data_IF_549982582468
#
_entry.id   IF_549982582468
#
_cell.length_a   1.000
_cell.length_b   1.000
_cell.length_c   1.000
_cell.angle_alpha   90.00
_cell.angle_beta   90.00
_cell.angle_gamma   90.00
#
_symmetry.space_group_name_H-M   'P 1'
#
loop_
_entity.id
_entity.type
_entity.pdbx_description
1 polymer ?
#
# COMPACT_ATOMS: atom_id res chain seq x y z
N UNK A 1 20.21 -26.47 20.04
CA UNK A 1 19.36 -25.39 19.80
C UNK A 1 17.93 -25.33 19.89
N UNK A 2 17.40 -24.37 21.21
CA UNK A 2 16.34 -24.75 22.24
C UNK A 2 15.13 -24.46 20.92
N UNK A 3 14.17 -24.94 21.20
CA UNK A 3 12.63 -24.89 20.66
C UNK A 3 11.74 -23.73 20.43
N UNK A 4 12.49 -22.22 20.80
CA UNK A 4 12.25 -20.98 20.90
C UNK A 4 11.95 -20.07 19.60
N UNK A 5 12.16 -20.86 18.79
CA UNK A 5 12.56 -20.31 16.97
C UNK A 5 11.30 -20.46 15.94
N UNK A 6 10.49 -21.32 16.58
CA UNK A 6 9.72 -21.04 15.48
C UNK A 6 8.67 -19.86 15.01
N UNK A 7 8.59 -19.39 16.30
CA UNK A 7 7.84 -18.14 16.33
C UNK A 7 8.86 -16.72 15.55
N UNK A 8 9.76 -16.63 15.94
CA UNK A 8 10.44 -15.55 15.42
C UNK A 8 10.98 -15.39 13.79
N UNK A 9 10.36 -16.29 12.55
CA UNK A 9 10.31 -15.82 11.63
C UNK A 9 8.53 -15.15 10.92
N UNK A 10 7.86 -15.42 11.62
CA UNK A 10 6.34 -15.33 11.44
C UNK A 10 5.79 -13.96 11.91
N UNK A 11 5.83 -13.21 12.80
CA UNK A 11 5.93 -11.97 13.11
C UNK A 11 7.04 -11.04 13.77
N UNK A 12 6.92 -9.84 13.12
CA UNK A 12 8.02 -8.84 13.71
C UNK A 12 7.24 -8.15 15.02
N UNK A 13 8.59 -7.74 15.61
CA UNK A 13 8.18 -7.38 16.76
C UNK A 13 7.87 -5.82 17.32
N UNK A 14 7.53 -5.52 15.99
CA UNK A 14 7.37 -3.81 15.59
C UNK A 14 6.46 -3.93 14.35
N UNK A 15 5.90 -3.20 14.35
CA UNK A 15 5.16 -2.59 12.96
C UNK A 15 6.23 -1.07 12.31
N UNK A 16 6.68 -1.51 11.02
CA UNK A 16 7.23 -0.44 10.71
C UNK A 16 6.51 -0.32 8.89
N UNK A 17 6.64 0.59 8.70
CA UNK A 17 5.29 0.90 7.68
C UNK A 17 5.72 0.79 6.32
N UNK A 18 7.10 0.49 5.19
CA UNK A 18 7.47 0.62 4.17
C UNK A 18 8.09 -1.29 4.65
N UNK A 19 8.63 -1.84 5.43
CA UNK A 19 8.85 -2.96 5.70
C UNK A 19 7.32 -3.76 5.69
N UNK A 20 6.52 -2.98 6.45
CA UNK A 20 5.07 -3.95 6.18
C UNK A 20 4.55 -3.79 4.73
N UNK A 21 4.54 -3.19 3.73
CA UNK A 21 4.53 -3.04 2.66
C UNK A 21 5.48 -3.68 1.49
N UNK A 22 6.42 -3.94 1.87
CA UNK A 22 7.67 -4.87 1.42
C UNK A 22 7.44 -6.18 0.60
N UNK A 23 7.75 -6.31 -0.90
CA UNK A 23 7.53 -8.53 -0.91
C UNK A 23 8.31 -8.72 -0.17
N UNK A 24 10.36 -8.51 -0.77
CA UNK A 24 11.00 -8.79 -0.13
C UNK A 24 11.65 -8.01 0.97
N UNK A 25 11.36 -7.11 1.50
CA UNK A 25 11.89 -7.19 2.59
C UNK A 25 12.93 -5.72 2.25
N UNK A 26 13.13 -5.37 0.94
CA UNK A 26 14.28 -4.32 0.60
C UNK A 26 13.95 -3.49 0.51
N UNK A 27 12.58 -3.03 0.23
CA UNK A 27 12.32 -1.27 0.24
C UNK A 27 12.28 -0.42 1.36
N UNK A 28 13.44 0.72 1.08
CA UNK A 28 14.14 1.97 1.92
C UNK A 28 12.96 2.73 1.99
N UNK A 29 12.32 3.25 0.87
CA UNK A 29 11.45 3.72 0.51
C UNK A 29 9.72 3.56 0.53
N UNK A 30 8.91 4.49 0.71
CA UNK A 30 7.66 4.08 0.32
C UNK A 30 6.87 4.07 -1.28
N UNK A 31 6.76 2.75 -1.86
CA UNK A 31 6.93 2.96 -2.96
C UNK A 31 4.96 2.69 -3.28
N UNK A 32 3.89 3.01 -2.20
CA UNK A 32 2.39 3.70 -2.75
C UNK A 32 2.04 4.36 -1.91
N UNK A 33 0.93 5.23 -2.16
CA UNK A 33 0.54 6.77 -1.74
C UNK A 33 -0.09 6.03 0.34
N UNK A 34 -0.67 5.06 0.39
CA UNK A 34 -1.05 4.18 1.38
C UNK A 34 0.28 3.96 2.33
N UNK A 35 1.63 3.49 2.53
CA UNK A 35 3.03 3.22 2.80
C UNK A 35 3.31 4.78 3.00
N UNK A 36 3.48 5.76 2.32
CA UNK A 36 3.68 6.97 2.46
C UNK A 36 2.37 7.92 3.47
N UNK A 37 1.50 8.00 3.38
CA UNK A 37 0.70 8.15 4.53
C UNK A 37 0.75 6.95 5.83
N UNK A 38 0.66 6.06 5.73
CA UNK A 38 1.40 5.16 7.19
C UNK A 38 3.10 5.78 7.82
N UNK A 39 3.95 6.09 7.09
CA UNK A 39 4.62 7.01 7.38
C UNK A 39 4.90 8.01 8.01
N UNK A 40 4.55 9.04 7.25
CA UNK A 40 4.08 10.34 7.91
C UNK A 40 2.90 10.27 9.14
N UNK A 41 1.98 9.48 9.45
CA UNK A 41 1.37 9.05 10.62
C UNK A 41 2.08 8.46 11.74
N UNK A 42 3.06 7.63 11.29
CA UNK A 42 4.13 7.33 12.64
C UNK A 42 5.31 8.02 12.68
N UNK A 43 5.80 9.10 11.43
CA UNK A 43 6.75 9.28 12.04
C UNK A 43 5.88 11.54 12.52
N UNK A 44 4.99 11.74 12.24
CA UNK A 44 4.31 13.00 12.83
C UNK A 44 3.63 12.34 14.13
N UNK A 45 3.76 11.17 14.69
CA UNK A 45 3.08 10.37 15.90
C UNK A 45 1.37 10.88 15.62
N UNK A 46 0.72 10.49 14.53
CA UNK A 46 -0.62 11.39 14.60
C UNK A 46 -1.91 10.00 14.99
N UNK A 47 -1.36 9.20 15.07
CA UNK A 47 -2.06 8.09 15.82
C UNK A 47 -1.54 7.31 17.38
N UNK A 48 -2.51 7.68 17.86
CA UNK A 48 -2.42 7.49 19.30
C UNK A 48 -3.10 5.90 19.53
N UNK A 49 -2.32 4.87 19.77
CA UNK A 49 -3.29 3.70 19.89
C UNK A 49 -3.97 3.41 21.28
N UNK A 50 -3.54 4.08 22.19
CA UNK A 50 -4.01 3.86 23.65
C UNK A 50 -5.31 5.10 23.97
N UNK A 51 -6.02 5.88 22.93
CA UNK A 51 -6.68 6.97 23.10
C UNK A 51 -7.34 6.98 22.99
N UNK A 52 -8.13 5.51 22.36
CA UNK A 52 -9.71 5.73 22.00
C UNK A 52 -10.19 4.82 23.32
N UNK A 53 -11.37 5.68 23.62
CA UNK A 53 -11.91 5.08 24.98
C UNK A 53 -12.88 3.85 24.89
N UNK A 54 -13.16 3.14 23.26
CA UNK A 54 -14.07 2.34 23.31
C UNK A 54 -13.06 0.96 23.32
N UNK A 55 -11.94 1.14 23.17
CA UNK A 55 -10.85 0.15 23.89
C UNK A 55 -10.81 -0.05 25.22
N UNK A 56 -11.50 -0.81 25.21
CA UNK A 56 -11.66 -1.86 26.83
C UNK A 56 -11.27 -2.76 27.20
N UNK A 57 -10.67 -3.28 28.26
CA UNK A 57 -10.02 -4.53 28.41
C UNK A 57 -8.44 -5.01 28.24
N UNK A 58 -8.89 -6.11 28.36
CA UNK A 58 -7.06 -6.62 29.10
C UNK A 58 -6.76 -6.72 27.49
N UNK A 59 -5.50 -6.35 26.77
CA UNK A 59 -5.39 -6.23 25.16
C UNK A 59 -4.79 -8.03 25.09
N UNK A 60 -4.10 -8.64 26.20
CA UNK A 60 -3.45 -9.70 26.13
C UNK A 60 -4.89 -10.55 26.20
N UNK A 61 -5.77 -10.56 26.10
CA UNK A 61 -7.45 -11.26 26.56
C UNK A 61 -8.02 -10.82 24.90
N UNK A 62 -7.32 -10.20 24.51
CA UNK A 62 -8.74 -9.57 23.28
C UNK A 62 -7.79 -9.77 21.78
N UNK A 63 -9.39 -10.30 21.19
CA UNK A 63 -8.59 -10.94 19.87
C UNK A 63 -9.20 -9.98 18.74
N UNK A 64 -8.76 -9.82 17.42
CA UNK A 64 -9.20 -9.57 16.43
C UNK A 64 -9.59 -10.64 15.46
N UNK A 65 -11.19 -10.24 15.62
CA UNK A 65 -11.64 -10.55 14.09
C UNK A 65 -11.76 -10.35 13.16
N UNK A 66 -11.23 -10.44 12.04
CA UNK A 66 -11.36 -9.71 10.62
C UNK A 66 -12.38 -10.79 9.65
N UNK A 67 -12.81 -10.24 8.10
CA UNK A 67 -13.66 -10.88 7.34
C UNK A 67 -14.78 -11.11 7.91
N UNK A 68 -15.55 -10.80 9.11
CA UNK A 68 -16.57 -10.93 9.16
C UNK A 68 -18.00 -10.52 8.12
N UNK A 69 -19.02 -11.55 7.96
CA UNK A 69 -20.47 -11.06 7.00
C UNK A 69 -20.81 -9.35 7.69
N UNK A 70 -20.97 -8.48 6.91
CA UNK A 70 -21.83 -7.47 6.58
C UNK A 70 -22.97 -7.69 7.26
N UNK A 71 -23.61 -8.76 7.55
CA UNK A 71 -25.11 -8.82 8.27
C UNK A 71 -24.70 -9.84 9.70
N UNK A 72 -23.88 -9.96 10.04
CA UNK A 72 -23.05 -10.69 11.34
C UNK A 72 -23.54 -9.86 12.30
N UNK A 73 -24.01 -10.36 13.62
CA UNK A 73 -24.19 -9.55 14.72
C UNK A 73 -23.60 -9.65 16.00
N UNK A 74 -23.69 -9.32 17.06
CA UNK A 74 -22.85 -9.39 17.70
C UNK A 74 -23.48 -10.67 18.85
N UNK A 75 -24.37 -11.11 18.41
CA UNK A 75 -25.05 -12.19 19.16
C UNK A 75 -24.45 -13.22 18.01
N UNK A 76 -24.88 -13.56 17.08
CA UNK A 76 -24.35 -14.46 16.03
C UNK A 76 -22.70 -14.58 16.23
N UNK A 77 -22.11 -13.33 16.87
CA UNK A 77 -20.52 -13.92 16.53
C UNK A 77 -20.16 -14.35 18.14
N UNK A 78 -21.07 -13.65 19.32
CA UNK A 78 -20.48 -14.05 20.51
C UNK A 78 -21.03 -15.51 20.34
N UNK A 79 -22.30 -16.21 20.12
CA UNK A 79 -22.77 -17.67 19.95
C UNK A 79 -21.79 -18.42 19.05
N UNK A 80 -20.72 -18.36 18.03
CA UNK A 80 -19.86 -18.71 17.33
C UNK A 80 -18.81 -18.64 18.45
N UNK A 81 -18.52 -17.53 18.69
CA UNK A 81 -17.23 -18.16 19.84
C UNK A 81 -17.08 -18.28 21.30
N UNK A 82 -18.58 -18.50 21.47
CA UNK A 82 -18.29 -19.59 23.27
C UNK A 82 -18.27 -20.99 23.09
N UNK A 83 -17.68 -20.95 21.86
CA UNK A 83 -17.31 -22.70 21.97
C UNK A 83 -15.26 -22.75 21.91
N UNK A 84 -15.06 -21.60 22.44
CA UNK A 84 -13.73 -21.65 22.49
C UNK A 84 -13.59 -21.10 23.99
N UNK A 85 -14.35 -20.24 24.45
CA UNK A 85 -14.23 -19.49 25.51
C UNK A 85 -15.53 -18.84 26.44
N UNK A 86 -15.53 -18.36 27.62
CA UNK A 86 -16.32 -17.39 27.66
C UNK A 86 -16.09 -16.25 27.21
N UNK A 87 -16.79 -14.98 26.91
CA UNK A 87 -16.47 -13.79 26.14
C UNK A 87 -16.98 -12.65 27.55
N UNK A 88 -16.13 -11.89 27.68
CA UNK A 88 -15.86 -11.25 28.87
C UNK A 88 -16.47 -10.04 28.21
N UNK A 89 -16.36 -9.29 26.76
CA UNK A 89 -16.68 -8.50 26.01
C UNK A 89 -16.47 -8.29 24.87
N UNK A 90 -17.46 -8.21 23.87
CA UNK A 90 -17.42 -8.44 22.65
C UNK A 90 -17.59 -6.58 21.69
N UNK A 91 -16.87 -6.27 21.01
CA UNK A 91 -17.00 -5.41 19.96
C UNK A 91 -17.09 -5.17 18.40
N UNK A 92 -18.67 -5.27 18.01
CA UNK A 92 -18.32 -4.91 16.69
C UNK A 92 -18.28 -4.10 16.10
N UNK A 93 -17.10 -3.25 15.10
CA UNK A 93 -17.16 -2.34 15.16
C UNK A 93 -17.95 -1.63 13.90
N UNK A 94 -18.69 -0.73 13.90
CA UNK A 94 -19.74 0.06 13.11
C UNK A 94 -19.24 1.55 12.34
N UNK A 95 -19.62 1.45 11.32
CA UNK A 95 -19.53 3.08 10.42
C UNK A 95 -20.09 3.98 11.58
N UNK A 96 -19.69 4.95 11.87
CA UNK A 96 -20.54 6.01 12.68
C UNK A 96 -21.77 6.39 12.53
N UNK A 97 -21.83 7.39 11.04
CA UNK A 97 -22.68 7.75 10.06
C UNK A 97 -23.98 6.35 10.22
N UNK A 98 -23.65 5.72 9.21
CA UNK A 98 -24.57 4.62 9.23
C UNK A 98 -24.80 3.34 9.35
N UNK A 99 -23.96 3.34 10.56
CA UNK A 99 -24.48 2.17 11.58
C UNK A 99 -24.10 0.53 11.00
N UNK A 100 -23.55 0.82 9.49
CA UNK A 100 -23.22 -0.70 8.91
C UNK A 100 -22.17 -0.92 9.34
N UNK A 101 -21.99 -2.30 9.23
CA UNK A 101 -20.91 -3.51 10.27
C UNK A 101 -19.80 -3.06 9.06
N UNK A 102 -18.59 -3.04 9.77
CA UNK A 102 -17.33 -3.11 9.21
C UNK A 102 -16.83 -4.10 8.74
N UNK A 103 -17.12 -5.00 9.15
CA UNK A 103 -16.82 -6.86 9.16
C UNK A 103 -15.56 -6.80 9.71
N UNK A 104 -15.60 -6.38 11.24
CA UNK A 104 -14.61 -6.94 11.94
C UNK A 104 -15.00 -6.51 12.95
N UNK A 105 -14.13 -7.40 14.48
CA UNK A 105 -15.01 -7.22 15.70
C UNK A 105 -14.00 -7.60 16.71
N UNK A 106 -13.76 -6.88 17.29
CA UNK A 106 -13.00 -7.27 18.71
C UNK A 106 -13.36 -8.17 19.98
N UNK A 107 -12.93 -9.12 20.54
CA UNK A 107 -13.50 -9.58 21.21
C UNK A 107 -12.54 -10.61 22.50
N UNK A 108 -13.02 -9.64 23.92
CA UNK A 108 -11.97 -10.02 25.24
C UNK A 108 -13.16 -11.34 25.57
N UNK A 109 -11.59 -12.37 25.81
CA UNK A 109 -12.24 -13.64 26.47
C UNK A 109 -11.98 -13.13 28.44
N UNK A 110 -12.45 -14.36 29.07
CA UNK A 110 -12.05 -13.86 30.70
C UNK A 110 -10.53 -14.47 30.70
N UNK A 111 -10.19 -15.31 30.24
CA UNK A 111 -8.53 -16.14 30.36
C UNK A 111 -8.22 -16.01 28.90
N UNK A 112 -6.58 -16.01 29.49
CA UNK A 112 -5.68 -16.00 28.43
C UNK A 112 -5.98 -17.06 28.08
N UNK A 113 -5.95 -18.68 28.29
CA UNK A 113 -6.15 -19.68 28.08
C UNK A 113 -7.31 -20.32 26.97
N UNK A 114 -8.45 -19.34 26.96
CA UNK A 114 -9.47 -19.52 26.33
C UNK A 114 -9.22 -18.99 24.96
N UNK A 115 -8.32 -17.38 25.00
CA UNK A 115 -8.11 -16.57 24.02
C UNK A 115 -6.82 -17.46 23.01
N UNK A 116 -6.37 -17.97 23.24
CA UNK A 116 -5.18 -18.26 22.64
C UNK A 116 -5.86 -19.98 22.14
N UNK A 117 -6.64 -20.62 22.83
CA UNK A 117 -7.56 -21.98 22.11
C UNK A 117 -8.42 -20.71 21.01
N UNK A 118 -9.13 -19.99 21.31
CA UNK A 118 -9.89 -19.02 20.35
C UNK A 118 -8.81 -18.80 19.33
N UNK A 119 -7.61 -18.02 19.09
CA UNK A 119 -6.77 -17.89 18.59
C UNK A 119 -6.26 -19.46 17.33
N UNK A 120 -5.92 -20.14 18.37
CA UNK A 120 -5.29 -21.58 17.68
C UNK A 120 -6.91 -22.12 16.12
N UNK A 121 -7.75 -21.87 16.97
CA UNK A 121 -8.92 -22.97 16.28
C UNK A 121 -10.12 -22.31 15.44
N UNK A 122 -10.26 -20.91 15.74
CA UNK A 122 -11.32 -20.15 15.47
C UNK A 122 -10.66 -19.45 13.80
N UNK A 123 -9.74 -19.37 13.94
CA UNK A 123 -8.81 -18.87 12.45
C UNK A 123 -9.59 -19.80 11.10
N UNK A 124 -9.55 -19.26 10.30
CA UNK A 124 -10.08 -19.96 8.78
C UNK A 124 -11.94 -20.47 8.98
N UNK A 125 -12.33 -20.29 10.23
CA UNK A 125 -13.47 -20.84 10.31
C UNK A 125 -14.66 -20.20 9.65
N UNK A 126 -15.76 -20.68 9.94
CA UNK A 126 -16.83 -19.61 8.88
C UNK A 126 -18.09 -19.89 9.96
N UNK A 127 -18.46 -18.21 9.79
CA UNK A 127 -19.32 -18.02 10.49
C UNK A 127 -20.43 -17.02 9.03
N UNK A 128 -22.24 -17.09 9.53
CA UNK A 128 -22.51 -16.77 8.44
C UNK A 128 -21.83 -16.80 7.12
N UNK A 129 -21.80 -17.51 6.57
CA UNK A 129 -21.08 -18.16 5.39
C UNK A 129 -19.59 -17.50 4.68
N UNK A 130 -19.25 -16.56 5.94
CA UNK A 130 -17.44 -15.66 5.44
C UNK A 130 -16.49 -16.97 6.14
N UNK A 131 -15.49 -16.82 5.60
CA UNK A 131 -14.43 -17.21 6.23
C UNK A 131 -13.77 -16.36 7.46
N UNK A 132 -13.29 -16.17 8.62
CA UNK A 132 -13.34 -15.39 8.89
C UNK A 132 -11.37 -15.50 9.59
N UNK A 133 -10.88 -14.37 9.56
CA UNK A 133 -9.35 -13.98 9.73
C UNK A 133 -9.65 -13.94 11.53
N UNK A 134 -8.89 -14.75 12.31
CA UNK A 134 -8.18 -14.32 13.72
C UNK A 134 -6.97 -14.10 13.80
N UNK A 135 -6.40 -12.87 14.88
CA UNK A 135 -5.17 -12.61 15.16
C UNK A 135 -5.52 -11.58 16.39
N UNK A 136 -3.98 -11.64 17.19
CA UNK A 136 -4.27 -10.56 18.27
C UNK A 136 -4.40 -9.42 17.78
N UNK A 137 -4.94 -8.39 18.82
CA UNK A 137 -4.98 -7.27 19.05
C UNK A 137 -4.10 -6.59 18.91
N UNK A 138 -3.43 -6.43 17.70
CA UNK A 138 -2.41 -5.43 17.43
C UNK A 138 -2.37 -3.96 17.57
N UNK A 139 -3.36 -3.02 17.80
CA UNK A 139 -3.30 -1.69 17.94
C UNK A 139 -2.52 -1.56 19.36
N UNK A 140 -2.72 -2.34 20.38
CA UNK A 140 -2.06 -2.10 21.75
C UNK A 140 -0.56 -2.88 21.96
N UNK A 141 -0.59 -4.05 21.66
CA UNK A 141 0.56 -5.18 21.55
C UNK A 141 1.46 -5.00 20.55
N UNK A 142 1.41 -4.40 19.35
CA UNK A 142 2.51 -3.98 18.35
C UNK A 142 3.26 -2.46 18.71
N UNK A 143 3.94 -2.31 18.68
CA UNK A 143 4.45 -0.50 18.70
C UNK A 143 4.78 -0.54 17.18
N UNK A 144 4.38 0.42 17.16
CA UNK A 144 4.46 1.48 16.37
C UNK A 144 2.97 1.43 14.79
N UNK A 145 2.72 0.10 15.09
CA UNK A 145 1.33 -0.24 14.63
C UNK A 145 0.62 0.96 13.81
N UNK A 146 0.35 0.66 12.61
CA UNK A 146 -0.75 1.66 12.11
C UNK A 146 -1.51 1.05 11.32
N UNK A 147 -2.60 1.57 11.87
CA UNK A 147 -4.12 0.95 11.21
C UNK A 147 -4.64 1.30 9.71
N UNK A 148 -5.33 0.58 9.13
CA UNK A 148 -5.68 0.16 7.88
C UNK A 148 -6.04 1.67 6.83
N UNK A 149 -6.84 2.34 7.49
CA UNK A 149 -7.53 3.52 7.43
C UNK A 149 -6.23 4.60 7.48
N UNK A 150 -4.90 4.93 7.75
CA UNK A 150 -3.96 5.47 7.47
C UNK A 150 -3.16 5.25 7.17
N UNK A 151 -3.34 3.94 6.00
CA UNK A 151 -2.44 3.56 5.28
C UNK A 151 -1.18 2.12 5.49
N UNK A 152 -1.87 1.32 6.76
CA UNK A 152 -1.02 0.81 7.77
C UNK A 152 -1.48 -0.33 7.17
N UNK A 153 -2.27 -1.31 8.50
CA UNK A 153 -2.28 -2.84 8.31
C UNK A 153 -1.52 -4.03 8.26
N UNK A 154 -2.05 -4.80 7.87
CA UNK A 154 -1.48 -6.08 7.37
C UNK A 154 -2.41 -6.89 6.75
N UNK A 155 -1.42 -7.64 5.65
CA UNK A 155 -2.64 -8.73 4.83
C UNK A 155 -3.30 -7.75 3.40
N UNK A 156 -4.06 -8.17 2.99
CA UNK A 156 -4.65 -7.51 1.55
C UNK A 156 -4.59 -8.23 0.68
N UNK A 157 -5.28 -7.93 -0.77
CA UNK A 157 -5.21 -8.86 -1.67
C UNK A 157 -4.76 -8.03 -2.90
N UNK A 158 -3.98 -8.63 -3.87
CA UNK A 158 -3.02 -8.44 -4.83
C UNK A 158 -3.70 -7.67 -5.78
N UNK A 159 -5.05 -8.10 -6.44
CA UNK A 159 -6.07 -6.97 -6.73
C UNK A 159 -6.28 -5.72 -6.08
N UNK A 160 -6.27 -5.50 -4.90
CA UNK A 160 -6.29 -4.43 -4.11
C UNK A 160 -5.28 -3.15 -4.75
N UNK A 161 -4.05 -3.63 -4.94
CA UNK A 161 -3.44 -3.09 -4.99
C UNK A 161 -2.52 -2.51 -3.91
N UNK A 162 -2.94 -2.85 -2.52
CA UNK A 162 -2.61 -2.66 -1.18
C UNK A 162 -2.57 -3.53 -0.34
N UNK A 163 -1.14 -4.83 -0.46
CA UNK A 163 -0.62 -5.44 0.15
C UNK A 163 0.02 -5.19 1.27
N UNK A 164 -0.02 -5.88 2.59
CA UNK A 164 0.59 -5.87 3.59
C UNK A 164 1.14 -6.96 4.38
N UNK A 165 2.30 -7.08 4.57
CA UNK A 165 2.82 -8.54 5.33
C UNK A 165 3.16 -8.22 7.13
N UNK A 166 2.83 -9.42 7.32
CA UNK A 166 3.33 -8.50 8.77
C UNK A 166 2.48 -9.51 10.19
N UNK A 167 1.50 -10.39 9.34
CA UNK A 167 0.20 -11.36 10.01
C UNK A 167 0.17 -12.37 10.07
N UNK A 168 -0.57 -12.89 10.20
CA UNK A 168 -0.94 -14.35 9.84
C UNK A 168 -1.10 -14.99 8.84
N UNK A 169 -1.70 -14.30 7.93
CA UNK A 169 -2.35 -14.20 6.44
C UNK A 169 -0.95 -13.98 5.61
N UNK A 170 -0.46 -13.12 5.69
CA UNK A 170 0.93 -12.30 5.29
C UNK A 170 2.03 -12.69 5.84
N UNK A 171 2.89 -13.19 6.43
CA UNK A 171 4.02 -13.43 7.42
C UNK A 171 4.86 -12.83 6.62
N UNK A 172 5.81 -12.15 7.04
CA UNK A 172 7.20 -11.86 6.80
C UNK A 172 7.87 -13.21 6.62
N UNK A 173 7.97 -12.60 4.97
CA UNK A 173 9.11 -13.75 4.38
C UNK A 173 10.34 -13.55 5.10
N UNK A 174 11.44 -14.01 5.43
CA UNK A 174 12.89 -13.97 5.32
C UNK A 174 13.50 -13.36 4.03
N UNK A 175 13.92 -12.40 3.50
CA UNK A 175 14.31 -12.27 2.26
C UNK A 175 14.81 -13.24 1.96
N UNK A 176 15.17 -13.26 0.36
CA UNK A 176 15.06 -14.68 -0.44
C UNK A 176 16.45 -14.47 -0.19
N UNK A 177 17.37 -15.04 0.22
CA UNK A 177 19.15 -15.37 0.56
C UNK A 177 19.17 -16.27 -0.75
N UNK A 178 20.38 -15.55 -1.48
CA UNK A 178 20.60 -16.39 -2.66
C UNK A 178 21.24 -17.85 -1.60
N UNK A 179 20.98 -19.05 -2.49
CA UNK A 179 21.24 -20.30 -1.95
C UNK A 179 22.92 -20.32 -2.18
N UNK A 180 23.83 -20.46 -1.46
CA UNK A 180 25.16 -20.99 -1.79
C UNK A 180 24.83 -21.65 -2.59
N UNK A 181 25.94 -21.49 -3.09
CA UNK A 181 26.87 -22.77 -4.38
C UNK A 181 26.79 -24.43 -4.01
N UNK A 182 26.85 -24.42 -3.12
CA UNK A 182 27.50 -26.11 -2.18
C UNK A 182 26.02 -26.16 -1.88
N UNK A 183 25.28 -25.68 -1.65
CA UNK A 183 23.62 -26.49 -1.37
C UNK A 183 22.81 -26.41 -2.37
N UNK A 184 23.12 -25.22 -3.74
CA UNK A 184 22.63 -26.09 -4.98
C UNK A 184 22.78 -27.29 -5.59
N UNK A 185 23.86 -27.03 -5.52
CA UNK A 185 25.19 -28.85 -5.92
C UNK A 185 23.98 -29.58 -5.46
N UNK A 186 24.01 -29.59 -3.56
CA UNK A 186 23.38 -30.94 -3.04
C UNK A 186 22.21 -31.06 -2.86
N UNK A 187 21.38 -30.66 -3.87
CA UNK A 187 19.97 -30.11 -3.75
C UNK A 187 19.51 -30.61 -5.32
N UNK A 188 20.84 -31.11 -6.17
CA UNK A 188 20.71 -31.09 -7.45
C UNK A 188 19.87 -30.19 -8.01
N UNK A 189 20.19 -28.89 -7.34
CA UNK A 189 19.48 -27.90 -8.72
C UNK A 189 20.85 -27.64 -9.65
N UNK A 190 20.38 -27.28 -10.95
CA UNK A 190 21.61 -27.15 -11.65
C UNK A 190 22.18 -25.27 -12.25
N UNK A 191 22.98 -25.05 -12.00
CA UNK A 191 23.37 -23.71 -12.12
C UNK A 191 22.46 -22.79 -12.92
N UNK A 192 22.33 -21.80 -12.53
CA UNK A 192 21.79 -21.09 -13.84
C UNK A 192 22.73 -20.21 -14.66
N UNK A 193 22.37 -20.61 -16.13
CA UNK A 193 23.46 -21.11 -17.04
C UNK A 193 24.43 -19.86 -17.28
N UNK A 194 25.60 -19.84 -17.42
CA UNK A 194 26.37 -18.61 -17.16
C UNK A 194 26.20 -17.60 -18.49
N UNK A 195 25.61 -16.19 -18.36
CA UNK A 195 25.42 -15.21 -19.20
C UNK A 195 24.66 -13.94 -18.01
N UNK A 196 24.70 -12.93 -19.14
CA UNK A 196 24.23 -11.67 -18.81
C UNK A 196 23.28 -11.89 -18.08
N UNK A 197 22.78 -11.66 -16.79
CA UNK A 197 21.40 -12.08 -16.23
C UNK A 197 21.28 -10.33 -16.49
N UNK A 198 19.60 -10.04 -16.71
CA UNK A 198 19.52 -8.63 -16.72
C UNK A 198 19.79 -7.85 -15.48
N UNK A 199 20.30 -6.87 -15.19
CA UNK A 199 20.71 -6.51 -13.39
C UNK A 199 18.78 -5.80 -13.63
N UNK A 200 18.64 -5.85 -11.83
CA UNK A 200 17.31 -5.51 -11.41
C UNK A 200 17.07 -4.06 -12.32
N UNK A 201 17.94 -3.13 -12.66
CA UNK A 201 17.50 -2.36 -13.30
C UNK A 201 17.40 -1.97 -14.74
N UNK A 202 18.10 -2.97 -15.61
CA UNK A 202 18.07 -3.07 -16.73
C UNK A 202 16.66 -4.15 -17.44
N UNK A 203 15.84 -2.87 -18.41
CA UNK A 203 14.79 -3.15 -18.62
C UNK A 203 14.52 -4.43 -20.10
N UNK A 204 14.11 -5.14 -20.17
CA UNK A 204 14.42 -6.26 -21.17
C UNK A 204 14.01 -5.43 -22.46
N UNK A 205 14.45 -5.48 -23.70
CA UNK A 205 14.44 -4.87 -24.98
C UNK A 205 12.88 -5.06 -25.50
N UNK A 206 12.43 -4.54 -25.55
CA UNK A 206 10.67 -5.10 -26.20
C UNK A 206 11.08 -6.02 -27.65
N UNK A 207 9.94 -6.98 -27.37
CA UNK A 207 10.13 -8.19 -28.26
C UNK A 207 10.23 -7.49 -29.61
N UNK A 208 10.86 -7.78 -30.30
CA UNK A 208 11.13 -7.30 -31.96
C UNK A 208 10.02 -8.31 -32.33
N UNK A 209 8.99 -7.54 -33.34
CA UNK A 209 8.12 -8.20 -33.92
C UNK A 209 8.84 -8.91 -34.58
N UNK A 210 8.58 -10.25 -35.02
CA UNK A 210 9.05 -11.23 -35.80
C UNK A 210 8.68 -11.11 -37.11
N UNK A 211 9.37 -10.90 -38.41
CA UNK A 211 8.69 -10.49 -39.58
C UNK A 211 7.92 -11.67 -40.03
N UNK A 212 6.66 -11.54 -40.31
CA UNK A 212 5.85 -12.89 -40.63
C UNK A 212 6.59 -13.02 -42.27
N UNK A 213 7.24 -13.88 -42.46
CA UNK A 213 8.12 -14.60 -43.69
C UNK A 213 6.69 -14.56 -44.81
N UNK A 214 6.88 -13.73 -45.91
CA UNK A 214 6.00 -13.45 -47.06
C UNK A 214 6.99 -13.06 -48.77
N UNK A 215 7.78 -13.28 -49.10
CA UNK A 215 7.37 -13.12 -50.71
C UNK A 215 8.37 -12.26 -51.30
N UNK A 216 9.53 -11.99 -51.86
CA UNK A 216 10.10 -12.05 -53.26
C UNK A 216 9.49 -10.77 -53.85
N UNK A 217 10.74 -9.32 -53.87
CA UNK A 217 10.79 -8.78 -54.58
C UNK A 217 12.42 -8.39 -54.84
N UNK A 218 13.61 -8.99 -56.26
CA UNK A 218 14.70 -8.35 -56.43
C UNK A 218 15.44 -7.53 -55.94
N UNK A 219 16.99 -7.44 -55.70
CA UNK A 219 17.36 -6.05 -55.78
C UNK A 219 17.68 -5.15 -56.51
N UNK A 220 17.67 -3.93 -56.76
CA UNK A 220 18.02 -2.52 -57.52
C UNK A 220 19.62 -2.21 -56.85
N UNK A 221 20.70 -2.87 -57.67
CA UNK A 221 21.97 -2.39 -57.22
C UNK A 221 21.86 -1.00 -58.24
N UNK A 222 22.71 -0.21 -57.22
CA UNK A 222 23.32 0.88 -58.80
C UNK A 222 23.23 2.34 -58.12
N UNK A 223 24.19 3.14 -58.28
CA UNK A 223 25.34 3.89 -58.57
C UNK A 223 25.43 4.61 -57.30
N UNK A 224 26.84 5.31 -56.92
CA UNK A 224 27.30 6.40 -56.53
C UNK A 224 27.68 7.26 -58.04
N UNK A 225 27.31 8.42 -57.97
CA UNK A 225 27.79 9.48 -58.30
C UNK A 225 27.53 11.26 -58.00
N UNK A 226 28.56 11.24 -57.46
CA UNK A 226 29.35 12.71 -58.09
C UNK A 226 28.34 14.25 -57.88
N UNK A 227 29.37 14.54 -56.75
CA UNK A 227 29.38 15.86 -56.85
C UNK A 227 29.62 16.91 -57.90
N UNK A 228 28.85 17.92 -58.87
CA UNK A 228 29.54 19.11 -58.56
C UNK A 228 28.42 20.06 -59.53
N UNK A 229 28.82 21.44 -59.12
CA UNK A 229 28.28 22.64 -59.10
C UNK A 229 27.36 23.58 -59.14
N UNK A 230 27.26 24.22 -58.62
CA UNK A 230 26.61 25.74 -57.88
C UNK A 230 26.10 27.17 -59.32
N UNK A 231 25.61 27.59 -58.86
CA UNK A 231 24.18 28.39 -59.08
C UNK A 231 24.86 30.00 -60.16
N UNK A 232 23.54 30.86 -60.20
CA UNK A 232 22.33 31.62 -59.55
C UNK A 232 21.28 31.71 -59.75
N UNK A 233 20.31 32.66 -59.49
CA UNK A 233 20.50 33.78 -58.51
C UNK A 233 19.23 34.17 -57.97
N UNK A 234 19.41 35.05 -56.99
CA UNK A 234 17.73 35.67 -56.24
C UNK A 234 17.88 36.85 -57.10
N UNK A 235 16.25 36.77 -56.72
CA UNK A 235 15.66 38.21 -56.29
C UNK A 235 14.76 38.34 -56.44
N UNK A 236 13.44 38.88 -55.46
CA UNK A 236 12.49 40.04 -55.46
C UNK A 236 10.98 39.47 -55.11
N UNK A 237 10.44 39.61 -54.34
CA UNK A 237 8.98 40.31 -54.00
C UNK A 237 8.77 41.47 -54.23
N UNK A 238 7.35 42.11 -53.96
CA UNK A 238 5.75 41.53 -53.18
C UNK A 238 4.82 42.00 -53.87
N UNK A 239 3.61 41.87 -53.72
CA UNK A 239 2.50 43.14 -53.53
C UNK A 239 1.30 42.41 -54.91
N UNK A 240 0.22 42.06 -53.80
CA UNK A 240 -0.99 42.66 -53.76
C UNK A 240 -1.91 42.48 -55.21
N UNK A 241 -3.18 42.60 -54.90
CA UNK A 241 -4.21 42.51 -53.94
C UNK A 241 -5.93 41.91 -54.58
N UNK A 242 -6.85 41.68 -53.89
CA UNK A 242 -8.17 42.22 -53.69
C UNK A 242 -8.35 41.18 -55.35
N UNK A 243 -9.70 40.46 -55.68
CA UNK A 243 -10.90 40.78 -54.48
C UNK A 243 -12.16 39.91 -55.05
N UNK A 244 -13.06 39.32 -54.87
CA UNK A 244 -14.73 38.93 -55.41
C UNK A 244 -14.01 37.76 -56.42
N UNK A 245 -15.56 37.22 -55.88
CA UNK A 245 -16.89 37.20 -55.34
C UNK A 245 -17.75 35.30 -55.39
N UNK A 246 -18.29 35.25 -55.02
CA UNK A 246 -20.25 34.68 -54.73
C UNK A 246 -19.78 33.31 -54.84
N UNK A 247 -20.97 31.88 -54.94
CA UNK A 247 -22.04 32.45 -53.88
C UNK A 247 -22.83 31.07 -54.19
N UNK A 248 -23.06 30.65 -52.77
CA UNK A 248 -23.33 29.11 -52.90
C UNK A 248 -24.42 28.28 -51.55
N UNK A 249 -25.63 29.18 -51.33
CA UNK A 249 -26.17 28.99 -50.34
C UNK A 249 -26.94 27.96 -50.67
N UNK A 250 -27.29 26.90 -49.56
CA UNK A 250 -28.18 25.91 -49.13
C UNK A 250 -27.51 24.77 -47.87
N UNK A 251 -28.34 24.44 -46.90
CA UNK A 251 -30.02 24.55 -46.66
C UNK A 251 -29.49 23.75 -44.84
N UNK A 252 -29.83 24.07 -43.55
CA UNK A 252 -30.18 24.43 -42.51
C UNK A 252 -30.67 22.21 -42.47
N UNK A 253 -30.10 21.70 -41.84
CA UNK A 253 -30.28 20.81 -40.75
C UNK A 253 -29.90 20.28 -39.27
N UNK A 254 -30.62 20.78 -38.28
CA UNK A 254 -30.27 20.72 -36.48
C UNK A 254 -30.44 19.24 -36.41
N UNK A 255 -29.01 19.03 -35.11
CA UNK A 255 -28.95 18.19 -34.25
C UNK A 255 -27.57 18.35 -33.16
N UNK A 256 -28.09 18.70 -32.22
CA UNK A 256 -27.08 19.31 -31.22
C UNK A 256 -26.19 18.20 -30.59
N UNK A 257 -25.10 18.48 -29.98
CA UNK A 257 -24.19 17.73 -29.77
C UNK A 257 -23.74 16.91 -28.46
N UNK A 258 -23.45 15.91 -28.44
CA UNK A 258 -22.64 14.98 -27.46
C UNK A 258 -21.11 15.29 -27.40
N UNK A 259 -20.34 16.40 -26.70
CA UNK A 259 -19.12 16.09 -25.65
C UNK A 259 -18.15 16.05 -26.13
N UNK A 260 -17.22 17.38 -26.62
CA UNK A 260 -16.04 17.17 -26.34
C UNK A 260 -15.20 17.84 -25.55
N UNK A 261 -13.74 16.54 -24.73
CA UNK A 261 -12.96 16.73 -24.00
C UNK A 261 -12.83 18.05 -24.10
N UNK A 262 -12.41 18.72 -23.46
CA UNK A 262 -11.83 20.27 -22.54
C UNK A 262 -10.45 20.01 -21.49
N UNK A 263 -9.49 20.04 -21.87
CA UNK A 263 -8.53 20.26 -20.74
C UNK A 263 -8.30 21.47 -20.97
N UNK A 264 -7.67 21.44 -19.58
CA UNK A 264 -7.71 23.30 -19.00
C UNK A 264 -6.78 23.04 -17.60
N UNK A 265 -5.67 24.00 -17.98
CA UNK A 265 -4.83 23.59 -17.11
C UNK A 265 -5.03 24.92 -16.22
N UNK A 266 -4.20 24.87 -14.79
CA UNK A 266 -3.70 25.32 -14.16
C UNK A 266 -4.39 27.21 -13.63
N UNK A 267 -4.87 26.68 -12.16
CA UNK A 267 -4.08 28.19 -11.50
C UNK A 267 -4.21 28.29 -10.40
N UNK A 268 -2.59 28.99 -9.64
CA UNK A 268 -2.26 28.32 -8.50
C UNK A 268 -2.63 29.24 -7.21
N UNK A 269 -3.84 29.23 -6.34
CA UNK A 269 -3.55 30.01 -5.09
C UNK A 269 -2.83 29.93 -3.70
N UNK A 270 -2.29 30.84 -3.98
CA UNK A 270 -1.18 31.02 -2.38
C UNK A 270 -1.77 31.25 -1.72
N UNK A 271 -1.86 30.54 -0.78
CA UNK A 271 -2.34 30.93 0.89
C UNK A 271 -1.16 30.76 1.65
N UNK A 272 -1.37 31.66 2.18
CA UNK A 272 0.01 32.64 3.57
C UNK A 272 -0.88 31.95 4.75
N UNK A 273 -0.15 31.43 5.77
CA UNK A 273 -0.85 31.33 7.36
C UNK A 273 0.40 32.28 7.81
N UNK A 274 -1.07 33.51 8.83
CA UNK A 274 -0.35 34.13 9.42
C UNK A 274 0.84 33.74 10.32
N UNK A 275 2.17 34.44 11.13
CA UNK A 275 2.51 34.52 11.84
C UNK A 275 1.87 35.11 13.43
N UNK A 276 2.04 33.82 14.17
CA UNK A 276 1.29 34.48 15.39
C UNK A 276 2.78 34.14 16.33
N UNK A 277 3.63 35.33 16.99
CA UNK A 277 4.39 35.44 18.22
C UNK A 277 4.27 34.31 19.17
N UNK A 278 4.84 33.43 19.08
CA UNK A 278 4.95 33.08 20.78
C UNK A 278 6.16 33.94 21.77
N UNK A 279 5.50 35.18 23.25
CA UNK A 279 5.77 35.53 23.88
C UNK A 279 6.21 34.71 24.91
N UNK A 280 7.63 34.25 25.16
CA UNK A 280 8.25 33.92 25.95
C UNK A 280 8.22 34.75 27.53
N UNK A 281 8.04 33.86 28.51
CA UNK A 281 8.23 34.30 29.90
C UNK A 281 8.89 33.33 30.59
N UNK A 282 10.28 34.00 30.65
CA UNK A 282 11.06 32.81 31.78
C UNK A 282 10.54 33.37 33.42
N UNK A 283 10.07 32.31 34.18
CA UNK A 283 10.79 32.90 35.20
C UNK A 283 11.38 31.69 36.15
N UNK A 284 12.72 31.48 36.68
CA UNK A 284 13.84 30.90 37.21
C UNK A 284 13.26 30.95 38.76
N UNK A 285 13.80 30.12 39.08
CA UNK A 285 13.70 29.82 41.02
C UNK A 285 12.79 28.84 41.71
N UNK A 286 13.22 27.93 42.37
CA UNK A 286 14.04 28.18 43.51
C UNK A 286 14.13 26.33 44.06
N UNK A 287 15.70 26.00 44.40
CA UNK A 287 15.75 24.55 44.55
C UNK A 287 15.70 24.51 46.14
N UNK A 288 14.89 24.17 47.10
CA UNK A 288 14.97 23.97 48.63
C UNK A 288 14.58 22.61 48.94
N UNK A 289 15.74 21.53 49.37
CA UNK A 289 15.62 20.37 50.46
C UNK A 289 14.41 20.07 51.08
N UNK A 290 14.63 18.81 50.53
CA UNK A 290 13.72 17.57 51.17
C UNK A 290 14.76 16.95 52.67
N UNK A 291 14.66 17.07 53.52
CA UNK A 291 15.11 16.03 55.02
C UNK A 291 15.01 14.88 54.43
N UNK A 292 15.44 14.03 54.77
CA UNK A 292 16.32 12.50 55.44
C UNK A 292 15.77 12.32 56.64
N UNK A 293 14.89 11.59 57.04
CA UNK A 293 15.23 11.10 58.46
C UNK A 293 16.40 9.98 58.61
N UNK A 294 17.14 10.22 59.58
CA UNK A 294 18.03 9.29 60.43
C UNK A 294 17.31 8.64 61.79
N UNK A 295 17.86 7.08 61.72
CA UNK A 295 17.69 6.56 63.02
C UNK A 295 18.56 7.03 63.74
#
# INVERSE_FOLDING_TARGET
MSRDNVNKVFYAESYHPIQAGSIDGTDVLPHDNAIYRALLCSSAGLYDPFGDSKVIGDPYRTLFVGHLSHFTTEDTLRKAMKRYGRVKNLRLVRHIVTGASRGYAFIEFETDQEMRRAYKEAHHSFVDDSEIIVDYSRQQLMPGWIPRRLGGGLGGKKESGQLRFGGRERPFRAPLRPIPFDDLKRLGIPLPPEGRYLSRYEVPSPPRRSAIDGEDIHPRERMRGERDDSPPARRKAPAEREETSKRGRREERERSPTRRAGSHRRESDSYEPRRHHHRRHSSSRDYSSRDLPRD
#
